data_IF_453020420148
#
_entry.id   IF_453020420148
#
_cell.length_a   1.000
_cell.length_b   1.000
_cell.length_c   1.000
_cell.angle_alpha   90.00
_cell.angle_beta   90.00
_cell.angle_gamma   90.00
#
_symmetry.space_group_name_H-M   'P 1'
#
loop_
_entity.id
_entity.type
_entity.pdbx_description
1 polymer ?
#
# COMPACT_ATOMS: atom_id res chain seq x y z
N UNK A 1 -6.82 10.63 -5.17
CA UNK A 1 -7.51 10.17 -4.14
C UNK A 1 -7.17 9.74 -3.01
N UNK A 2 -7.71 10.22 -1.69
CA UNK A 2 -7.24 9.53 -0.62
C UNK A 2 -7.66 8.55 -0.47
N UNK A 3 -6.75 7.30 0.01
CA UNK A 3 -7.34 5.83 0.19
C UNK A 3 -5.97 5.10 1.43
N UNK A 4 -6.61 5.08 2.21
CA UNK A 4 -6.22 4.29 3.85
C UNK A 4 -6.73 2.73 3.20
N UNK A 5 -5.53 1.91 3.66
CA UNK A 5 -5.50 0.79 3.33
C UNK A 5 -5.18 0.58 4.83
N UNK A 6 -5.58 -1.02 5.40
CA UNK A 6 -5.66 -1.49 6.92
C UNK A 6 -5.51 -2.70 6.75
N UNK A 7 -3.58 -2.35 6.94
CA UNK A 7 -2.66 -4.09 6.34
C UNK A 7 -2.18 -3.89 5.26
N UNK A 8 -1.92 -4.36 3.96
CA UNK A 8 -1.70 -4.09 2.59
C UNK A 8 -0.34 -4.33 2.42
N UNK A 9 0.46 -5.04 3.88
CA UNK A 9 2.03 -5.69 3.98
C UNK A 9 2.33 -7.10 3.20
N UNK A 10 1.16 -7.67 3.06
CA UNK A 10 0.97 -8.89 2.23
C UNK A 10 -0.30 -9.71 1.28
N UNK A 11 0.16 -9.78 0.59
CA UNK A 11 -0.72 -10.86 -0.19
C UNK A 11 -1.40 -9.70 -1.55
N UNK A 12 -2.69 -9.69 -1.07
CA UNK A 12 -3.61 -9.01 -2.24
C UNK A 12 -2.85 -7.02 -2.17
N UNK A 13 -2.93 -6.98 -0.83
CA UNK A 13 -2.50 -5.90 -0.03
C UNK A 13 -1.50 -5.10 -0.89
N UNK A 14 -0.26 -5.92 -1.25
CA UNK A 14 0.66 -5.42 -1.68
C UNK A 14 0.65 -4.87 -3.64
N UNK A 15 0.09 -5.58 -3.76
CA UNK A 15 -0.73 -5.33 -5.94
C UNK A 15 -1.60 -4.08 -5.79
N UNK A 16 -2.65 -4.52 -4.94
CA UNK A 16 -3.63 -3.36 -4.12
C UNK A 16 -2.86 -1.48 -4.29
N UNK A 17 -2.05 -1.82 -3.78
CA UNK A 17 -1.04 -0.57 -3.16
C UNK A 17 -0.31 0.14 -4.33
N UNK A 18 0.13 -0.94 -4.93
CA UNK A 18 1.26 -0.11 -6.44
C UNK A 18 0.23 0.03 -7.15
N UNK A 19 -1.47 -0.61 -7.73
CA UNK A 19 -2.01 -0.34 -8.59
C UNK A 19 -2.46 1.35 -8.52
N UNK A 20 -2.87 1.41 -6.93
CA UNK A 20 -3.65 2.42 -6.21
C UNK A 20 -2.44 3.88 -6.74
N UNK A 21 -1.64 3.19 -6.42
CA UNK A 21 -0.22 4.28 -6.46
C UNK A 21 0.22 5.26 -7.86
N UNK A 22 0.26 3.67 -8.71
CA UNK A 22 0.48 3.89 -10.45
C UNK A 22 -1.13 4.88 -11.00
N UNK A 23 -1.80 4.83 -10.57
CA UNK A 23 -3.34 5.23 -10.63
C UNK A 23 -3.71 6.66 -10.05
N UNK A 24 -2.29 7.39 -10.03
CA UNK A 24 -1.99 8.77 -8.82
C UNK A 24 -2.80 9.24 -7.60
N UNK A 25 -2.86 7.47 -6.79
CA UNK A 25 -3.78 8.14 -5.54
C UNK A 25 -2.92 8.43 -4.61
N UNK A 26 -2.96 9.19 -3.56
CA UNK A 26 -2.54 8.99 -1.97
C UNK A 26 -2.46 7.60 -1.26
N UNK A 27 -2.02 7.10 -0.81
CA UNK A 27 -2.54 5.86 -0.15
C UNK A 27 -1.44 5.89 1.02
N UNK A 28 -1.91 5.42 2.39
CA UNK A 28 -1.94 5.77 3.67
C UNK A 28 -2.04 4.31 4.25
N UNK A 29 -1.12 3.21 4.51
CA UNK A 29 -1.14 2.02 5.39
C UNK A 29 -0.69 1.93 6.34
N UNK A 30 -1.93 1.56 7.48
CA UNK A 30 -2.09 1.32 8.46
C UNK A 30 -1.52 -0.05 9.09
N UNK A 31 -1.20 -0.26 9.63
CA UNK A 31 -0.32 -1.84 9.37
C UNK A 31 0.45 -2.19 11.04
N UNK A 32 0.31 -3.25 11.48
CA UNK A 32 1.10 -3.45 12.65
C UNK A 32 2.50 -3.56 13.05
N UNK A 33 3.12 -3.00 11.97
CA UNK A 33 4.77 -3.04 11.86
C UNK A 33 5.57 -4.14 11.85
N UNK A 34 4.66 -5.93 11.51
CA UNK A 34 5.56 -7.22 11.43
C UNK A 34 6.08 -7.17 10.20
N UNK A 35 5.40 -6.17 9.00
CA UNK A 35 6.51 -5.98 7.71
C UNK A 35 6.08 -5.14 6.82
N UNK A 36 7.94 -4.74 6.31
CA UNK A 36 8.16 -3.58 5.67
C UNK A 36 6.42 -3.14 4.55
N UNK A 37 6.27 -1.92 5.04
CA UNK A 37 5.45 -1.64 3.19
C UNK A 37 5.78 -1.58 2.54
N UNK A 38 5.87 -1.92 1.51
CA UNK A 38 5.64 -2.23 -0.20
C UNK A 38 6.66 -0.91 -0.44
N UNK A 39 7.69 -0.59 -0.62
CA UNK A 39 8.52 0.25 -1.68
C UNK A 39 7.44 0.62 -2.75
N UNK A 40 8.29 1.99 -3.24
CA UNK A 40 7.64 2.24 -4.58
C UNK A 40 8.86 2.64 -5.23
N UNK A 41 9.54 1.98 -4.86
CA UNK A 41 11.07 2.27 -5.57
C UNK A 41 11.18 0.94 -6.93
N UNK A 42 11.33 1.54 -7.60
CA UNK A 42 11.57 1.14 -9.20
C UNK A 42 10.49 0.29 -10.53
#
# INVERSE_FOLDING_TARGET
MRVLIMGGTRFIGVYLTKILLQAGHEVVLFNRGNKPAPSPEV
#
